data_IF_591884520375
#
_entry.id   IF_591884520375
#
_cell.length_a   1.000
_cell.length_b   1.000
_cell.length_c   1.000
_cell.angle_alpha   90.00
_cell.angle_beta   90.00
_cell.angle_gamma   90.00
#
_symmetry.space_group_name_H-M   'P 1'
#
loop_
_entity.id
_entity.type
_entity.pdbx_description
1 polymer ?
#
# COMPACT_ATOMS: atom_id res chain seq x y z
N UNK A 1 10.19 8.52 -0.02
CA UNK A 1 11.46 7.65 -0.30
C UNK A 1 11.10 6.97 -0.11
N UNK A 2 11.28 5.89 -0.66
CA UNK A 2 10.19 4.51 -0.91
C UNK A 2 10.54 3.42 -0.27
N UNK A 3 9.63 3.31 1.22
CA UNK A 3 10.26 2.32 1.92
C UNK A 3 10.38 0.58 1.45
N UNK A 4 9.86 0.95 0.11
CA UNK A 4 9.25 -0.60 -0.38
C UNK A 4 10.85 -0.83 -1.60
N UNK A 5 10.77 -0.10 -2.22
CA UNK A 5 11.96 0.47 -2.92
C UNK A 5 13.29 -0.33 -1.88
N UNK A 6 12.87 -0.03 -1.28
CA UNK A 6 14.71 0.15 0.15
C UNK A 6 14.69 -1.29 0.34
N UNK A 7 13.19 -2.10 1.23
CA UNK A 7 13.37 -3.46 1.33
C UNK A 7 13.66 -4.29 0.34
N UNK A 8 13.58 -4.15 -1.13
CA UNK A 8 13.47 -5.42 -1.90
C UNK A 8 15.15 -5.22 -2.94
N UNK A 9 15.33 -4.24 -2.63
CA UNK A 9 16.89 -3.94 -2.69
C UNK A 9 17.76 -4.12 -1.59
N UNK A 10 17.38 -4.39 -0.32
CA UNK A 10 18.24 -4.63 0.99
C UNK A 10 18.44 -5.69 1.51
N UNK A 11 19.68 -6.56 0.82
CA UNK A 11 20.28 -8.50 1.18
C UNK A 11 19.46 -8.41 2.05
N UNK A 12 19.71 -7.87 3.56
CA UNK A 12 19.82 -8.36 4.92
C UNK A 12 18.02 -8.55 5.33
N UNK A 13 17.32 -8.04 4.14
CA UNK A 13 15.69 -8.31 4.53
C UNK A 13 15.40 -9.63 3.80
N UNK A 14 16.34 -10.61 3.09
CA UNK A 14 15.90 -11.71 2.67
C UNK A 14 16.47 -13.09 3.18
N UNK A 15 17.11 -13.08 4.76
CA UNK A 15 17.06 -14.24 5.48
C UNK A 15 15.83 -14.07 6.83
N UNK A 16 14.72 -13.00 6.51
CA UNK A 16 13.52 -12.97 7.40
C UNK A 16 12.70 -13.68 6.59
N UNK A 17 12.40 -12.68 5.58
CA UNK A 17 11.45 -12.91 4.08
C UNK A 17 11.62 -14.43 3.74
N UNK A 18 12.53 -15.14 3.48
CA UNK A 18 12.94 -17.06 3.54
C UNK A 18 12.18 -17.56 4.81
N UNK A 19 12.40 -17.23 5.45
CA UNK A 19 11.66 -17.77 7.30
C UNK A 19 10.45 -17.72 7.12
N UNK A 20 9.95 -16.20 6.63
CA UNK A 20 8.56 -16.15 6.77
C UNK A 20 7.49 -17.17 5.36
N UNK A 21 8.29 -16.93 4.09
CA UNK A 21 8.07 -17.25 2.78
C UNK A 21 7.64 -19.14 3.06
N UNK A 22 8.88 -19.47 3.77
CA UNK A 22 8.64 -20.94 4.04
C UNK A 22 8.64 -22.02 2.87
N UNK A 23 9.92 -21.88 2.13
CA UNK A 23 10.32 -22.70 1.21
C UNK A 23 10.40 -24.06 0.88
N UNK A 24 9.66 -24.89 -0.18
CA UNK A 24 9.19 -26.39 -0.20
C UNK A 24 10.91 -26.74 0.06
N UNK A 25 10.58 -27.78 0.06
CA UNK A 25 11.98 -28.84 0.19
C UNK A 25 13.20 -28.56 -1.36
N UNK A 26 12.53 -28.85 -2.57
CA UNK A 26 12.71 -28.49 -3.71
C UNK A 26 13.60 -26.82 -4.01
N UNK A 27 12.74 -26.18 -3.77
CA UNK A 27 13.24 -24.67 -3.28
C UNK A 27 14.47 -24.37 -2.44
N UNK A 28 14.34 -24.87 -1.60
CA UNK A 28 15.13 -24.50 -0.14
C UNK A 28 16.67 -24.30 -0.60
N UNK A 29 16.96 -25.38 -1.92
CA UNK A 29 18.95 -25.83 -1.33
C UNK A 29 19.27 -24.09 -2.37
N UNK A 30 17.82 -23.28 -3.36
CA UNK A 30 18.33 -22.54 -4.13
C UNK A 30 18.08 -21.09 -3.24
N UNK A 31 17.39 -20.70 -2.37
CA UNK A 31 16.78 -20.17 -1.35
C UNK A 31 17.70 -19.64 -0.49
N UNK A 32 18.54 -21.34 0.25
CA UNK A 32 19.86 -20.83 1.05
C UNK A 32 21.02 -20.39 0.52
N UNK A 33 21.23 -20.87 -0.83
CA UNK A 33 22.50 -20.42 -1.44
C UNK A 33 22.65 -18.91 -2.11
N UNK A 34 20.87 -18.85 -2.20
CA UNK A 34 21.04 -17.18 -2.61
C UNK A 34 20.40 -16.10 -1.61
N UNK A 35 20.62 -16.53 0.16
CA UNK A 35 20.13 -15.91 1.20
C UNK A 35 20.76 -14.59 1.18
N UNK A 36 22.35 -14.67 0.88
CA UNK A 36 22.85 -13.14 0.75
C UNK A 36 22.60 -12.11 -0.57
N UNK A 37 21.88 -12.47 -1.37
CA UNK A 37 21.44 -11.84 -2.18
C UNK A 37 19.72 -10.95 -1.88
N UNK A 38 19.73 -9.32 -2.94
CA UNK A 38 18.47 -9.06 -2.39
C UNK A 38 17.29 -9.35 -3.01
N UNK A 39 16.03 -9.21 -2.40
CA UNK A 39 15.40 -9.91 -2.14
C UNK A 39 14.42 -9.96 -3.71
N UNK A 40 14.72 -9.18 -4.69
CA UNK A 40 14.65 -8.29 -5.92
C UNK A 40 15.23 -10.05 -6.90
N UNK A 41 16.48 -9.93 -6.73
CA UNK A 41 17.08 -11.43 -6.67
C UNK A 41 16.90 -12.26 -6.54
N UNK A 42 16.14 -12.66 -5.62
CA UNK A 42 15.36 -14.10 -5.28
C UNK A 42 14.53 -14.18 -5.74
N UNK A 43 13.24 -13.50 -6.33
CA UNK A 43 12.39 -13.55 -6.93
C UNK A 43 12.70 -14.03 -8.38
N UNK A 44 13.34 -13.01 -8.53
CA UNK A 44 13.61 -13.27 -9.97
C UNK A 44 14.26 -14.56 -10.44
N UNK A 45 15.31 -15.08 -9.57
CA UNK A 45 15.64 -16.37 -9.79
C UNK A 45 14.67 -17.66 -9.51
N UNK A 46 13.92 -17.26 -8.35
CA UNK A 46 13.08 -18.09 -8.30
C UNK A 46 12.14 -18.50 -9.48
N UNK A 47 12.14 -17.67 -9.90
CA UNK A 47 10.76 -17.41 -11.36
C UNK A 47 11.41 -17.39 -11.88
N UNK A 48 12.94 -17.93 -12.63
CA UNK A 48 13.81 -18.25 -13.40
C UNK A 48 13.49 -19.70 -13.23
N UNK A 49 13.98 -20.28 -11.79
CA UNK A 49 13.66 -21.81 -12.36
C UNK A 49 12.24 -22.30 -12.10
N UNK A 50 11.65 -21.72 -12.29
CA UNK A 50 10.03 -22.36 -12.20
C UNK A 50 9.56 -22.27 -11.18
N UNK A 51 9.97 -22.05 -10.12
CA UNK A 51 9.76 -21.66 -8.41
C UNK A 51 8.40 -20.82 -8.43
N UNK A 52 7.49 -20.87 -9.16
CA UNK A 52 6.56 -19.56 -9.14
C UNK A 52 6.00 -18.97 -7.91
N UNK A 53 5.49 -20.20 -7.26
CA UNK A 53 4.20 -19.71 -5.79
C UNK A 53 5.64 -19.29 -5.25
N UNK A 54 7.15 -19.39 -4.79
CA UNK A 54 7.70 -18.77 -3.72
C UNK A 54 8.00 -17.98 -4.00
N UNK A 55 7.97 -17.54 -5.48
CA UNK A 55 8.37 -16.09 -5.84
C UNK A 55 7.38 -14.96 -5.70
N UNK A 56 6.06 -15.61 -5.77
CA UNK A 56 4.85 -14.87 -5.30
C UNK A 56 5.05 -14.21 -4.18
N UNK A 57 5.19 -15.43 -3.05
CA UNK A 57 5.29 -15.60 -1.86
C UNK A 57 6.22 -14.34 -1.28
N UNK A 58 7.29 -14.51 -1.55
CA UNK A 58 8.64 -13.49 -1.35
C UNK A 58 8.23 -12.19 -1.62
N UNK A 59 7.51 -11.78 -3.23
CA UNK A 59 7.54 -10.47 -3.19
C UNK A 59 6.21 -9.97 -2.75
N UNK A 60 4.92 -10.71 -2.41
CA UNK A 60 4.07 -10.41 -1.56
C UNK A 60 4.38 -9.73 0.45
N UNK A 61 5.31 -10.53 0.71
CA UNK A 61 6.34 -10.90 2.05
C UNK A 61 7.01 -9.33 1.69
N UNK A 62 7.66 -8.92 0.99
CA UNK A 62 8.76 -7.95 0.61
C UNK A 62 7.95 -6.33 0.19
N UNK A 63 6.82 -6.35 -0.24
CA UNK A 63 6.03 -5.72 -1.04
C UNK A 63 5.36 -4.69 1.15
N UNK A 64 4.85 -3.43 1.12
CA UNK A 64 4.42 -3.13 2.00
C UNK A 64 3.01 -3.05 1.61
N UNK A 65 2.11 -3.38 2.70
CA UNK A 65 0.33 -3.82 2.84
C UNK A 65 -0.11 -3.38 1.62
N UNK A 66 0.19 -2.25 1.55
CA UNK A 66 -1.39 -1.79 0.59
C UNK A 66 -0.43 -1.85 -0.68
N UNK A 67 0.45 -1.69 -1.12
CA UNK A 67 1.06 -2.18 -2.59
C UNK A 67 0.78 -3.52 -3.09
N UNK A 68 1.05 -4.39 -1.84
CA UNK A 68 0.76 -6.16 -2.35
C UNK A 68 -0.79 -6.08 -2.26
N UNK A 69 -1.50 -5.40 -1.31
CA UNK A 69 -3.15 -5.59 -1.63
C UNK A 69 -3.21 -5.24 -3.40
N UNK A 70 -2.55 -3.61 -3.87
CA UNK A 70 -2.35 -3.08 -5.07
C UNK A 70 -2.50 -3.84 -6.32
N UNK A 71 -1.41 -4.53 -6.21
CA UNK A 71 -0.58 -5.71 -6.53
C UNK A 71 -1.78 -7.50 -7.19
N UNK A 72 -2.34 -7.25 -6.01
CA UNK A 72 -3.49 -8.51 -6.08
C UNK A 72 -4.56 -8.09 -6.84
N UNK A 73 -5.05 -6.75 -6.64
CA UNK A 73 -5.71 -5.80 -7.33
C UNK A 73 -5.93 -6.15 -9.07
N UNK A 74 -4.67 -5.49 -9.49
CA UNK A 74 -4.11 -5.46 -10.59
C UNK A 74 -4.42 -6.55 -11.37
N UNK A 75 -3.15 -8.28 -10.42
CA UNK A 75 -3.45 -9.55 -11.10
C UNK A 75 -5.09 -10.10 -10.98
N UNK A 76 -5.49 -9.92 -10.44
CA UNK A 76 -7.25 -10.49 -10.28
C UNK A 76 -8.05 -9.31 -12.09
N UNK A 77 -7.48 -8.27 -11.90
CA UNK A 77 -8.49 -7.11 -13.11
C UNK A 77 -7.84 -7.99 -14.54
N UNK A 78 -6.14 -8.14 -14.73
CA UNK A 78 -5.97 -8.95 -15.62
C UNK A 78 -6.40 -10.39 -15.78
N UNK A 79 -7.22 -10.88 -15.10
CA UNK A 79 -7.76 -12.31 -15.21
C UNK A 79 -9.01 -12.34 -14.99
N UNK A 80 -9.80 -11.79 -15.03
CA UNK A 80 -11.10 -11.02 -15.33
C UNK A 80 -11.07 -11.91 -16.38
N UNK A 81 -12.45 -13.19 -16.47
CA UNK A 81 -12.79 -13.67 -17.84
C UNK A 81 -14.22 -13.02 -18.28
N UNK A 82 -14.71 -12.44 -17.71
CA UNK A 82 -16.15 -11.77 -17.80
C UNK A 82 -17.18 -12.53 -17.40
N UNK A 83 -17.30 -12.97 -16.87
CA UNK A 83 -18.25 -14.05 -16.09
C UNK A 83 -18.47 -14.32 -14.50
N UNK A 84 -17.64 -13.44 -13.91
CA UNK A 84 -17.47 -12.82 -12.44
C UNK A 84 -18.56 -13.24 -11.61
N UNK A 85 -18.80 -13.48 -10.89
CA UNK A 85 -19.86 -13.70 -9.53
C UNK A 85 -19.87 -11.80 -9.14
N UNK A 86 -21.29 -11.36 -9.18
CA UNK A 86 -21.60 -9.94 -8.61
C UNK A 86 -20.46 -9.40 -7.21
N UNK A 87 -20.31 -10.37 -6.28
CA UNK A 87 -20.11 -10.72 -5.28
C UNK A 87 -18.59 -10.79 -5.19
N UNK A 88 -17.40 -11.22 -6.50
CA UNK A 88 -16.06 -11.04 -6.44
C UNK A 88 -16.11 -9.78 -7.13
N UNK A 89 -16.51 -9.50 -7.75
CA UNK A 89 -16.50 -8.07 -8.39
C UNK A 89 -16.34 -6.90 -7.57
N UNK A 90 -17.68 -6.81 -6.65
CA UNK A 90 -17.25 -6.25 -5.35
C UNK A 90 -16.44 -6.28 -4.48
N UNK A 91 -15.92 -7.43 -3.73
CA UNK A 91 -14.60 -7.62 -3.28
C UNK A 91 -13.47 -7.18 -4.06
N UNK A 92 -13.21 -7.26 -5.08
CA UNK A 92 -12.19 -6.41 -6.21
C UNK A 92 -12.11 -5.17 -5.70
N UNK A 93 -13.32 -4.48 -6.10
CA UNK A 93 -13.57 -2.94 -5.82
C UNK A 93 -13.52 -2.35 -4.67
N UNK A 94 -13.99 -3.19 -3.85
CA UNK A 94 -13.42 -2.72 -2.60
C UNK A 94 -12.23 -2.21 -2.16
N UNK A 95 -11.48 -3.96 -2.18
CA UNK A 95 -10.04 -3.83 -1.83
C UNK A 95 -8.81 -2.68 -2.57
N UNK A 96 -9.64 -1.87 -3.71
CA UNK A 96 -8.89 -1.21 -4.68
C UNK A 96 -9.29 0.03 -4.13
N UNK A 97 -10.51 0.52 -3.80
CA UNK A 97 -10.92 1.49 -2.95
C UNK A 97 -10.17 1.44 -1.16
N UNK A 98 -9.95 0.28 -0.98
CA UNK A 98 -9.01 0.58 0.17
C UNK A 98 -7.58 0.61 -0.10
N UNK A 99 -7.02 0.36 -1.37
CA UNK A 99 -5.51 0.56 -2.00
C UNK A 99 -5.57 1.81 -1.84
N UNK A 100 -6.67 2.66 -2.99
CA UNK A 100 -6.70 4.03 -2.91
C UNK A 100 -6.50 4.93 -1.58
N UNK A 101 -7.50 4.47 -0.63
CA UNK A 101 -7.69 5.05 0.84
C UNK A 101 -7.64 4.75 1.23
N UNK A 102 -6.85 4.01 2.54
CA UNK A 102 -6.41 2.86 3.37
C UNK A 102 -7.43 3.23 5.10
N UNK A 103 -8.24 3.77 4.91
CA UNK A 103 -9.03 4.30 5.97
C UNK A 103 -9.97 2.72 6.46
N UNK A 104 -9.99 2.73 8.07
CA UNK A 104 -11.03 1.59 8.60
C UNK A 104 -12.03 1.35 7.59
N UNK A 105 -12.92 2.65 7.22
CA UNK A 105 -13.99 2.58 6.34
C UNK A 105 -14.32 1.19 5.72
N UNK A 106 -13.46 2.27 4.89
CA UNK A 106 -12.93 1.03 3.50
C UNK A 106 -12.44 -0.24 4.05
N UNK A 107 -11.32 -0.25 4.77
CA UNK A 107 -10.90 -1.41 5.43
C UNK A 107 -12.41 -2.25 5.56
N UNK A 108 -13.13 -2.27 6.93
CA UNK A 108 -14.13 -2.98 7.18
C UNK A 108 -15.20 -3.70 5.71
N UNK A 109 -14.96 -2.47 5.14
CA UNK A 109 -15.99 -2.76 4.17
C UNK A 109 -15.33 -3.85 2.72
N UNK A 110 -14.31 -3.90 2.88
CA UNK A 110 -13.26 -4.90 2.15
C UNK A 110 -13.18 -6.06 3.07
N UNK A 111 -13.41 -6.00 4.20
CA UNK A 111 -13.39 -7.44 4.97
C UNK A 111 -15.25 -7.99 4.89
N UNK A 112 -16.37 -7.24 4.97
CA UNK A 112 -17.64 -7.79 4.95
C UNK A 112 -17.87 -8.15 3.02
N UNK A 113 -16.90 -7.33 1.73
CA UNK A 113 -16.95 -8.12 0.31
C UNK A 113 -16.13 -9.17 0.55
N UNK A 114 -15.16 -9.45 1.24
CA UNK A 114 -14.62 -10.46 0.80
C UNK A 114 -14.97 -11.79 1.77
N UNK A 115 -16.14 -11.79 2.74
CA UNK A 115 -16.96 -12.60 3.33
C UNK A 115 -17.60 -13.01 1.95
N UNK A 116 -18.28 -11.94 1.23
CA UNK A 116 -19.61 -12.62 0.63
C UNK A 116 -19.00 -13.23 -0.44
N UNK A 117 -17.91 -12.61 -1.32
CA UNK A 117 -17.09 -13.53 -2.32
C UNK A 117 -16.55 -15.13 -2.15
N UNK A 118 -16.12 -14.88 -0.56
CA UNK A 118 -15.10 -16.11 -0.42
C UNK A 118 -13.84 -16.14 -1.07
N UNK A 119 -12.77 -16.79 -0.39
CA UNK A 119 -11.55 -16.75 -0.12
C UNK A 119 -10.88 -17.80 -1.49
N UNK A 120 -11.82 -18.32 -1.82
CA UNK A 120 -11.88 -19.53 -2.93
C UNK A 120 -11.82 -18.45 -4.48
N UNK A 121 -12.86 -17.27 -4.47
CA UNK A 121 -12.19 -16.45 -5.54
C UNK A 121 -10.70 -15.35 -5.09
N UNK A 122 -10.01 -15.03 -6.00
CA UNK A 122 -8.77 -14.23 -6.35
C UNK A 122 -9.19 -12.30 -5.70
N UNK A 123 -10.66 -12.24 -6.00
CA UNK A 123 -10.92 -11.14 -5.63
C UNK A 123 -10.97 -10.98 -3.95
N UNK A 124 -11.67 -11.92 -3.47
CA UNK A 124 -11.75 -12.38 -1.99
C UNK A 124 -10.76 -12.32 -1.27
N UNK A 125 -9.42 -12.97 -1.73
CA UNK A 125 -8.23 -12.77 -1.01
C UNK A 125 -7.80 -11.48 -0.86
N UNK A 126 -8.05 -10.78 -2.43
CA UNK A 126 -7.98 -9.42 -2.64
C UNK A 126 -8.39 -8.41 -1.35
N UNK A 127 -10.02 -8.23 -1.49
CA UNK A 127 -10.47 -7.88 -0.16
C UNK A 127 -9.94 -8.60 0.88
N UNK A 128 -9.83 -9.34 1.49
CA UNK A 128 -9.28 -9.92 2.70
C UNK A 128 -7.84 -9.64 3.37
N UNK A 129 -7.03 -9.62 1.78
CA UNK A 129 -5.38 -8.50 2.05
C UNK A 129 -5.71 -7.48 3.04
N UNK A 130 -6.85 -6.16 2.12
CA UNK A 130 -7.10 -5.05 2.78
C UNK A 130 -7.87 -4.87 4.50
N UNK A 131 -8.59 -6.08 4.20
CA UNK A 131 -9.07 -6.42 5.91
C UNK A 131 -7.30 -6.24 6.98
N UNK A 132 -6.97 -7.02 6.49
CA UNK A 132 -5.57 -7.46 7.30
C UNK A 132 -4.43 -6.53 7.20
N UNK A 133 -4.62 -5.46 6.50
CA UNK A 133 -3.87 -4.20 5.81
C UNK A 133 -3.10 -3.47 7.19
N UNK A 134 -4.12 -3.25 8.23
CA UNK A 134 -4.03 -2.84 9.36
C UNK A 134 -5.28 -3.10 10.30
N UNK A 135 -4.97 -1.95 11.59
CA UNK A 135 -6.17 -1.82 12.39
C UNK A 135 -6.47 -3.09 13.01
N UNK A 136 -8.16 -3.62 13.55
CA UNK A 136 -7.97 -4.34 14.46
C UNK A 136 -8.94 -5.56 13.68
N UNK A 137 -8.57 -6.99 13.91
CA UNK A 137 -9.51 -7.54 13.45
C UNK A 137 -10.49 -8.31 14.36
N UNK A 138 -10.52 -8.25 15.23
CA UNK A 138 -11.86 -7.98 16.31
C UNK A 138 -12.95 -7.57 15.75
N UNK A 139 -14.05 -8.13 16.39
CA UNK A 139 -15.43 -7.32 16.15
C UNK A 139 -15.13 -5.90 16.33
N UNK A 140 -16.03 -5.13 16.07
CA UNK A 140 -16.18 -3.80 17.35
C UNK A 140 -16.72 -3.79 18.43
N UNK A 141 -16.07 -2.98 19.74
CA UNK A 141 -16.25 -2.98 20.49
C UNK A 141 -15.81 -3.99 21.69
N UNK A 142 -14.95 -4.66 21.11
CA UNK A 142 -13.94 -5.95 21.50
C UNK A 142 -12.66 -5.66 22.07
N UNK A 143 -11.73 -5.78 22.90
CA UNK A 143 -10.30 -5.66 22.44
C UNK A 143 -9.78 -5.54 21.55
N UNK A 144 -8.81 -4.84 20.89
CA UNK A 144 -7.78 -4.85 19.78
C UNK A 144 -7.31 -6.02 19.51
N UNK A 145 -7.19 -6.51 18.60
CA UNK A 145 -6.37 -7.75 18.09
C UNK A 145 -5.58 -7.35 16.78
N UNK A 146 -4.45 -7.08 16.56
CA UNK A 146 -3.53 -6.85 15.48
C UNK A 146 -3.60 -7.81 14.53
N UNK A 147 -3.71 -7.56 13.18
CA UNK A 147 -3.58 -8.86 12.40
C UNK A 147 -1.58 -9.72 12.29
N UNK A 148 -1.80 -10.61 12.67
CA UNK A 148 -0.25 -11.19 12.51
C UNK A 148 0.84 -10.62 11.36
N UNK A 149 1.93 -10.18 11.26
CA UNK A 149 2.39 -9.64 10.39
C UNK A 149 2.09 -10.08 8.91
N UNK A 150 1.95 -11.24 8.59
CA UNK A 150 2.59 -12.06 6.96
C UNK A 150 0.88 -11.88 6.79
N UNK A 151 -0.34 -11.90 7.43
CA UNK A 151 -1.53 -12.38 6.93
C UNK A 151 -2.07 -12.03 5.98
N UNK A 152 -1.70 -10.28 5.38
CA UNK A 152 -1.87 -9.81 4.39
C UNK A 152 -1.46 -10.27 3.21
N UNK A 153 0.66 -10.42 3.31
CA UNK A 153 1.07 -10.95 2.54
C UNK A 153 0.59 -12.42 1.95
N UNK A 154 0.18 -13.19 3.03
CA UNK A 154 -0.54 -15.10 2.86
C UNK A 154 -1.91 -14.54 1.42
N UNK A 155 -2.73 -13.67 1.78
CA UNK A 155 -3.54 -14.07 1.28
C UNK A 155 -3.42 -13.20 0.08
N UNK A 156 -2.66 -12.27 0.07
CA UNK A 156 -2.32 -11.55 -1.12
C UNK A 156 -1.57 -12.74 -2.16
N UNK A 157 -0.51 -13.54 -1.92
CA UNK A 157 0.16 -14.51 -2.59
C UNK A 157 -1.06 -15.58 -3.11
N UNK A 158 -1.92 -16.06 -2.34
CA UNK A 158 -3.31 -16.57 -2.77
C UNK A 158 -3.80 -16.11 -3.70
N UNK A 159 -4.46 -15.11 -3.46
CA UNK A 159 -4.99 -14.02 -4.77
C UNK A 159 -3.92 -14.19 -5.90
N UNK A 160 -3.58 -14.45 -6.41
CA UNK A 160 -2.37 -13.92 -7.20
C UNK A 160 -1.80 -15.40 -8.02
N UNK A 161 -1.59 -16.55 -6.83
CA UNK A 161 -1.86 -17.86 -7.63
C UNK A 161 -3.28 -18.05 -8.04
N UNK A 162 -4.19 -18.02 -7.21
CA UNK A 162 -5.05 -18.34 -7.87
C UNK A 162 -5.70 -17.73 -9.29
N UNK A 163 -5.36 -16.23 -9.79
CA UNK A 163 -5.29 -15.58 -10.51
C UNK A 163 -4.42 -16.45 -11.68
N UNK A 164 -3.28 -16.60 -11.34
CA UNK A 164 -2.43 -17.03 -12.58
C UNK A 164 -2.89 -18.50 -13.04
N UNK A 165 -4.03 -19.61 -12.56
CA UNK A 165 -4.07 -20.84 -12.89
C UNK A 165 -5.81 -20.92 -12.94
N UNK A 166 -6.25 -19.87 -12.64
CA UNK A 166 -8.17 -19.99 -12.77
C UNK A 166 -8.29 -20.21 -14.19
N UNK A 167 -7.62 -19.79 -14.89
CA UNK A 167 -7.88 -19.58 -16.59
C UNK A 167 -6.77 -20.15 -17.35
N UNK A 168 -6.89 -20.72 -18.33
CA UNK A 168 -6.10 -21.47 -19.41
C UNK A 168 -4.51 -21.81 -18.62
N UNK A 169 -4.49 -22.89 -17.04
CA UNK A 169 -3.38 -23.37 -16.37
C UNK A 169 -2.47 -23.49 -16.86
N UNK A 170 -2.19 -24.05 -18.32
CA UNK A 170 -0.99 -24.41 -19.27
C UNK A 170 -0.33 -23.06 -19.76
N UNK A 171 -1.06 -21.97 -19.34
CA UNK A 171 -0.41 -20.80 -19.47
C UNK A 171 0.44 -20.10 -18.05
N UNK A 172 -0.11 -20.71 -16.93
CA UNK A 172 0.74 -20.63 -15.70
C UNK A 172 1.70 -20.16 -15.87
N UNK A 173 2.97 -20.41 -16.25
CA UNK A 173 4.29 -20.03 -16.13
C UNK A 173 4.33 -18.70 -16.75
N UNK A 174 3.75 -18.47 -18.03
CA UNK A 174 3.86 -17.09 -18.97
C UNK A 174 2.84 -15.76 -17.75
N UNK A 175 1.56 -15.93 -17.19
CA UNK A 175 0.83 -15.43 -15.91
C UNK A 175 1.53 -15.20 -14.75
N UNK A 176 2.00 -16.35 -14.32
CA UNK A 176 3.01 -15.75 -13.52
C UNK A 176 4.21 -14.62 -13.69
N UNK A 177 5.16 -14.98 -14.77
CA UNK A 177 5.95 -14.01 -14.87
C UNK A 177 5.45 -12.54 -15.15
N UNK A 178 3.98 -12.41 -15.75
CA UNK A 178 3.65 -11.02 -16.09
C UNK A 178 3.36 -10.89 -14.61
N UNK A 179 2.49 -11.35 -13.66
CA UNK A 179 2.39 -11.45 -12.75
C UNK A 179 3.27 -10.27 -11.52
N UNK A 180 4.27 -11.35 -11.92
CA UNK A 180 5.62 -10.77 -10.91
C UNK A 180 6.38 -9.84 -11.52
N UNK A 181 6.36 -9.60 -12.69
CA UNK A 181 6.91 -7.95 -13.36
C UNK A 181 5.64 -6.87 -12.93
N UNK A 182 4.55 -7.35 -12.80
CA UNK A 182 3.02 -6.25 -12.21
C UNK A 182 3.49 -5.96 -10.92
N UNK A 183 4.10 -7.04 -10.24
CA UNK A 183 4.53 -6.66 -8.69
C UNK A 183 5.97 -5.89 -8.39
N UNK A 184 6.78 -5.94 -9.36
CA UNK A 184 7.71 -4.78 -9.50
C UNK A 184 7.38 -3.40 -9.65
N UNK A 185 6.86 -3.55 -10.97
CA UNK A 185 6.09 -2.15 -11.02
C UNK A 185 5.58 -1.49 -10.14
N UNK A 186 4.40 -2.31 -9.15
CA UNK A 186 4.32 -1.59 -7.92
C UNK A 186 5.21 -0.85 -7.10
N UNK A 187 6.32 -1.64 -6.77
CA UNK A 187 7.04 -1.84 -6.07
C UNK A 187 7.93 -0.71 -5.95
N UNK A 188 8.38 -0.73 -7.43
CA UNK A 188 9.06 0.64 -8.06
C UNK A 188 8.29 2.12 -8.28
N UNK A 189 6.72 1.79 -7.59
CA UNK A 189 5.71 3.00 -7.96
C UNK A 189 5.60 3.76 -9.11
N UNK A 190 5.70 2.63 -10.28
CA UNK A 190 5.43 2.94 -11.60
C UNK A 190 3.80 2.45 -11.52
N UNK A 191 3.26 1.38 -11.27
CA UNK A 191 2.24 1.16 -11.42
C UNK A 191 1.64 1.41 -9.55
N UNK A 192 0.25 2.36 -9.42
CA UNK A 192 -0.03 3.17 -8.19
C UNK A 192 -1.48 2.64 -8.58
N UNK A 193 -2.26 3.29 -7.27
CA UNK A 193 -3.38 3.07 -6.81
C UNK A 193 -3.62 4.77 -7.67
N UNK A 194 -5.11 4.65 -8.09
CA UNK A 194 -5.46 5.91 -8.42
C UNK A 194 -6.04 6.94 -7.23
N UNK A 195 -5.75 7.90 -7.16
CA UNK A 195 -6.18 8.69 -5.99
C UNK A 195 -7.79 8.87 -5.90
N UNK A 196 -8.25 8.78 -4.88
CA UNK A 196 -9.63 9.20 -5.19
C UNK A 196 -10.23 10.21 -5.51
N UNK A 197 -10.91 10.31 -6.47
CA UNK A 197 -11.51 11.21 -6.86
C UNK A 197 -12.50 12.21 -5.74
N UNK A 198 -11.86 12.69 -5.15
CA UNK A 198 -13.12 13.38 -3.86
C UNK A 198 -14.41 13.59 -4.69
N UNK A 199 -15.57 13.38 -3.91
CA UNK A 199 -17.46 13.43 -4.17
C UNK A 199 -17.29 14.78 -5.21
N UNK A 200 -17.18 14.98 -6.22
CA UNK A 200 -17.89 16.57 -7.09
C UNK A 200 -18.81 16.83 -6.10
N UNK A 201 -19.26 17.96 -5.51
CA UNK A 201 -20.39 18.53 -4.74
C UNK A 201 -20.57 18.33 -3.52
N UNK A 202 -19.38 18.24 -2.29
CA UNK A 202 -19.84 18.89 -0.99
C UNK A 202 -19.25 20.00 -0.94
N UNK A 203 -20.47 20.85 -0.45
CA UNK A 203 -20.58 22.17 -0.59
C UNK A 203 -19.45 22.33 0.92
N UNK A 204 -18.61 22.69 0.97
CA UNK A 204 -17.14 23.52 1.71
C UNK A 204 -18.27 23.48 2.86
N UNK A 205 -17.49 22.77 4.22
CA UNK A 205 -18.23 22.82 5.47
C UNK A 205 -18.16 24.52 5.29
N UNK A 206 -19.52 24.97 6.04
CA UNK A 206 -20.45 25.68 6.13
C UNK A 206 -19.39 26.37 7.74
N UNK A 207 -18.63 27.06 7.68
CA UNK A 207 -18.21 27.75 8.96
C UNK A 207 -19.08 27.38 9.57
N UNK A 208 -19.22 27.64 10.87
CA UNK A 208 -20.31 27.73 12.42
C UNK A 208 -20.62 29.08 11.90
N UNK A 209 -21.82 29.72 11.74
CA UNK A 209 -22.12 31.11 11.93
C UNK A 209 -22.12 31.41 12.80
N UNK A 210 -21.21 32.75 13.12
CA UNK A 210 -20.55 33.33 14.28
C UNK A 210 -21.89 33.25 14.91
N UNK A 211 -21.67 33.09 16.27
CA UNK A 211 -22.94 32.94 17.41
C UNK A 211 -24.06 34.74 17.35
N UNK A 212 -24.90 35.00 17.01
CA UNK A 212 -25.20 36.83 17.27
C UNK A 212 -24.65 36.63 18.69
N UNK A 213 -23.93 38.15 18.73
CA UNK A 213 -23.66 38.88 20.19
C UNK A 213 -24.46 38.77 20.97
N UNK A 214 -24.44 38.19 22.08
CA UNK A 214 -25.28 38.20 23.36
C UNK A 214 -25.65 39.47 23.70
N UNK A 215 -26.80 40.25 23.65
CA UNK A 215 -27.30 41.57 24.53
C UNK A 215 -26.39 41.76 25.81
N UNK A 216 -25.56 42.39 25.26
CA UNK A 216 -24.74 43.38 26.58
C UNK A 216 -25.44 44.11 27.06
N UNK A 217 -26.30 43.95 28.21
CA UNK A 217 -27.13 44.73 29.27
C UNK A 217 -26.34 46.24 28.70
N UNK A 218 -26.59 47.12 28.90
CA UNK A 218 -26.44 48.81 29.12
C UNK A 218 -25.34 48.94 30.21
N UNK A 219 -24.40 49.14 30.42
CA UNK A 219 -23.86 50.37 31.05
C UNK A 219 -23.05 51.47 30.67
N UNK A 220 -23.32 52.53 30.39
CA UNK A 220 -23.17 53.92 30.33
C UNK A 220 -22.18 53.78 31.34
N UNK A 221 -20.97 54.81 31.21
CA UNK A 221 -19.94 55.50 32.15
C UNK A 221 -18.49 55.90 32.18
N UNK A 222 -18.28 56.68 31.82
CA UNK A 222 -17.07 57.15 32.01
C UNK A 222 -15.74 56.95 30.67
N UNK A 223 -16.01 57.95 30.20
CA UNK A 223 -14.70 58.69 28.70
C UNK A 223 -13.10 58.52 30.29
N UNK A 224 -12.26 57.97 29.49
CA UNK A 224 -10.64 58.44 29.68
C UNK A 224 -9.51 58.19 28.16
N UNK A 225 -9.36 59.25 27.74
CA UNK A 225 -8.23 59.85 26.90
C UNK A 225 -7.23 58.52 27.39
N UNK A 226 -6.73 57.93 26.11
CA UNK A 226 -5.09 57.72 26.38
C UNK A 226 -4.64 57.94 25.09
N UNK A 227 -3.71 58.72 25.32
CA UNK A 227 -2.44 58.62 23.67
C UNK A 227 -2.57 57.09 22.72
N UNK A 228 -2.00 57.77 21.66
CA UNK A 228 -1.81 56.49 20.83
C UNK A 228 0.05 55.94 20.97
N UNK A 229 -0.23 54.57 21.64
CA UNK A 229 1.64 54.22 21.30
C UNK A 229 2.13 54.26 19.83
N UNK A 230 3.10 54.58 19.53
CA UNK A 230 4.10 54.64 18.61
C UNK A 230 4.15 52.92 18.45
N UNK A 231 4.57 52.67 16.68
CA UNK A 231 4.70 51.45 16.38
C UNK A 231 6.20 51.45 16.32
N UNK A 232 6.64 50.08 17.08
CA UNK A 232 8.40 50.10 17.29
C UNK A 232 8.81 48.99 15.96
N UNK A 233 8.74 49.35 14.70
CA UNK A 233 10.04 49.31 13.63
C UNK A 233 10.01 47.31 13.06
N UNK A 234 9.80 47.92 12.05
CA UNK A 234 10.57 46.83 10.53
C UNK A 234 11.48 46.27 11.36
N UNK A 235 11.72 44.95 11.45
CA UNK A 235 12.80 43.95 11.33
C UNK A 235 13.11 43.68 9.50
N UNK A 236 14.66 43.95 9.98
CA UNK A 236 15.62 43.86 8.48
C UNK A 236 15.21 42.36 8.47
N UNK A 237 15.68 42.23 6.96
CA UNK A 237 16.07 40.93 6.05
C UNK A 237 16.92 40.19 6.28
N UNK A 238 16.90 38.53 6.48
CA UNK A 238 17.69 37.96 6.97
C UNK A 238 18.61 37.42 5.78
N UNK A 239 19.69 37.79 6.25
CA UNK A 239 20.71 37.89 4.64
C UNK A 239 21.19 36.50 3.73
N UNK A 240 21.12 35.91 2.64
CA UNK A 240 21.31 34.56 1.55
C UNK A 240 21.64 33.85 2.23
N UNK A 241 21.27 32.50 2.18
CA UNK A 241 22.39 31.03 1.80
C UNK A 241 23.42 30.99 1.29
N UNK A 242 24.38 30.60 2.09
CA UNK A 242 25.04 29.98 0.75
C UNK A 242 24.95 29.20 0.13
N UNK A 243 25.20 28.34 -1.04
CA UNK A 243 25.40 27.26 -2.39
C UNK A 243 25.64 26.09 -1.34
N UNK A 244 24.76 24.92 -1.39
CA UNK A 244 24.87 24.06 -1.14
C UNK A 244 26.09 23.08 -1.48
N UNK A 245 26.77 22.03 -0.86
CA UNK A 245 27.96 21.55 -2.45
C UNK A 245 27.16 20.33 -2.86
N UNK A 246 27.97 19.73 -3.99
CA UNK A 246 27.33 19.29 -5.37
C UNK A 246 27.49 17.52 -4.91
N UNK A 247 26.63 16.65 -5.18
CA UNK A 247 26.51 15.53 -5.15
C UNK A 247 27.59 14.83 -6.21
N UNK A 248 28.98 13.82 -4.97
CA UNK A 248 29.77 13.09 -5.63
C UNK A 248 29.21 12.48 -6.85
N UNK A 249 30.10 12.39 -8.17
CA UNK A 249 29.70 11.31 -9.27
C UNK A 249 29.79 9.74 -9.00
N UNK A 250 28.35 9.41 -9.40
CA UNK A 250 28.30 8.00 -9.07
C UNK A 250 28.08 7.51 -10.31
N UNK A 251 29.28 6.59 -10.04
CA UNK A 251 29.75 5.31 -11.79
C UNK A 251 28.19 5.42 -12.24
N UNK A 252 27.98 5.30 -13.91
CA UNK A 252 27.36 4.78 -14.52
C UNK A 252 27.14 3.26 -14.69
N UNK A 253 25.99 2.72 -14.72
CA UNK A 253 25.66 0.75 -14.80
C UNK A 253 26.75 0.73 -16.16
N UNK A 254 27.23 1.25 -16.67
CA UNK A 254 28.18 0.90 -18.55
C UNK A 254 29.17 0.32 -18.30
N UNK A 255 29.65 -0.43 -16.95
CA UNK A 255 31.22 0.34 -16.57
C UNK A 255 31.35 -1.61 -16.24
N UNK A 256 30.95 -2.22 -16.67
CA UNK A 256 30.84 -3.79 -15.99
C UNK A 256 30.98 -5.17 -17.00
N UNK A 257 32.44 -4.85 -18.10
CA UNK A 257 32.47 -6.10 -18.75
C UNK A 257 33.33 -7.39 -18.03
#
# INVERSE_FOLDING_TARGET
MDDATHRLDDPSASAELLALASPSAESKAFADAMADQSPRVLVGGLAGDGHFPEAVKLLALALPRREAVWWACRCCRESLTGDEPPEALSALEAAERWAADPIEEHRRAAHAAAEASGMEAPAGCAAMGAFFGGGSIAPPNVPDVPPAPHLTAHVVAGAVMLCAVRSEPEKAPEKYRAFLALGFSVADGADRPPPIALPAGQPAPVSPRPAPPSAREDRWGEESTRPPVPNPRQSPDPAPRPPSPAPPRTRRWDEWE
#
